data_IF_968868441943
#
_entry.id   IF_968868441943
#
_cell.length_a   1.000
_cell.length_b   1.000
_cell.length_c   1.000
_cell.angle_alpha   90.00
_cell.angle_beta   90.00
_cell.angle_gamma   90.00
#
_symmetry.space_group_name_H-M   'P 1'
#
loop_
_entity.id
_entity.type
_entity.pdbx_description
1 polymer ?
#
# COMPACT_ATOMS: atom_id res chain seq x y z
N UNK A 1 15.86 9.80 -10.95
CA UNK A 1 15.79 8.60 -10.86
C UNK A 1 14.36 8.26 -11.81
N UNK A 2 14.24 7.29 -12.60
CA UNK A 2 12.54 6.72 -12.77
C UNK A 2 11.92 6.29 -11.78
N UNK A 3 10.66 7.05 -11.83
CA UNK A 3 9.65 6.45 -10.38
C UNK A 3 9.29 4.67 -11.43
N UNK A 4 9.67 4.08 -10.12
CA UNK A 4 9.15 2.52 -10.74
C UNK A 4 7.75 2.00 -10.61
N UNK A 5 7.43 1.87 -11.88
CA UNK A 5 6.20 1.68 -12.52
C UNK A 5 5.81 0.48 -11.71
N UNK A 6 4.23 0.51 -11.26
CA UNK A 6 3.98 -0.50 -10.76
C UNK A 6 3.33 -1.30 -11.47
N UNK A 7 3.60 -2.87 -11.23
CA UNK A 7 3.14 -3.91 -12.39
C UNK A 7 1.99 -3.97 -12.01
N UNK A 8 0.52 -4.16 -13.45
CA UNK A 8 -0.66 -4.49 -13.23
C UNK A 8 -1.25 -5.26 -14.18
N UNK A 9 -1.52 -6.50 -14.03
CA UNK A 9 -2.02 -7.56 -14.78
C UNK A 9 -3.60 -7.54 -14.84
N UNK A 10 -3.79 -7.40 -15.98
CA UNK A 10 -5.28 -7.75 -16.91
C UNK A 10 -5.34 -8.77 -17.09
N UNK A 11 -6.15 -9.35 -16.22
CA UNK A 11 -7.22 -10.94 -16.81
C UNK A 11 -8.30 -10.94 -17.40
N UNK A 12 -8.48 -11.09 -19.09
CA UNK A 12 -9.81 -11.01 -18.86
C UNK A 12 -9.94 -11.99 -20.96
N UNK A 13 -10.98 -12.31 -20.84
CA UNK A 13 -11.23 -13.78 -22.06
C UNK A 13 -11.42 -13.07 -23.18
N UNK A 14 -11.85 -11.96 -23.26
CA UNK A 14 -12.24 -11.46 -24.32
C UNK A 14 -11.04 -10.17 -24.82
N UNK A 15 -9.98 -10.33 -26.01
CA UNK A 15 -9.46 -9.75 -26.12
C UNK A 15 -9.59 -8.30 -26.96
N UNK A 16 -10.92 -8.25 -27.25
CA UNK A 16 -11.37 -6.80 -27.75
C UNK A 16 -11.73 -5.67 -26.44
N UNK A 17 -11.76 -6.46 -25.32
CA UNK A 17 -11.59 -5.63 -23.89
C UNK A 17 -9.78 -5.70 -23.31
N UNK A 18 -9.27 -6.53 -23.38
CA UNK A 18 -7.94 -6.79 -22.66
C UNK A 18 -7.08 -5.65 -23.00
N UNK A 19 -7.13 -5.59 -24.95
CA UNK A 19 -6.16 -4.90 -25.97
C UNK A 19 -6.35 -3.63 -25.57
N UNK A 20 -7.54 -2.69 -25.53
CA UNK A 20 -7.72 -1.67 -25.85
C UNK A 20 -7.42 -1.19 -23.47
N UNK A 21 -7.57 -1.73 -22.96
CA UNK A 21 -7.27 -1.75 -21.72
C UNK A 21 -5.84 -1.90 -21.36
N UNK A 22 -5.14 -3.05 -21.72
CA UNK A 22 -3.71 -2.92 -21.84
C UNK A 22 -3.10 -0.98 -22.09
N UNK A 23 -3.60 -0.64 -23.35
CA UNK A 23 -3.02 1.05 -23.61
C UNK A 23 -3.26 1.81 -22.84
N UNK A 24 -4.64 1.45 -22.31
CA UNK A 24 -4.77 2.89 -21.35
C UNK A 24 -4.21 2.75 -20.05
N UNK A 25 -3.80 1.65 -19.47
CA UNK A 25 -3.27 1.47 -18.44
C UNK A 25 -1.72 1.80 -18.39
N UNK A 26 -1.16 1.24 -19.44
CA UNK A 26 0.63 1.89 -19.76
C UNK A 26 0.44 3.49 -20.02
N UNK A 27 -0.70 4.11 -21.03
CA UNK A 27 -0.93 5.23 -20.79
C UNK A 27 -0.83 5.91 -19.58
N UNK A 28 -1.67 5.80 -18.10
CA UNK A 28 -1.42 6.12 -16.79
C UNK A 28 -0.21 5.60 -16.47
N UNK A 29 0.56 5.05 -16.69
CA UNK A 29 1.80 5.02 -16.14
C UNK A 29 2.08 3.43 -15.90
N UNK A 30 1.43 2.83 -15.47
CA UNK A 30 1.17 1.32 -15.38
C UNK A 30 2.78 0.60 -16.03
N UNK A 31 3.08 -0.49 -15.93
CA UNK A 31 3.92 -1.38 -16.09
C UNK A 31 2.85 -2.94 -16.12
N UNK A 32 2.28 -2.88 -17.69
CA UNK A 32 1.27 -3.80 -17.98
C UNK A 32 0.83 -5.36 -18.51
N UNK A 33 0.91 -6.27 -17.84
CA UNK A 33 0.77 -7.73 -18.31
C UNK A 33 -0.63 -8.08 -18.43
N UNK A 34 -0.55 -9.03 -19.33
CA UNK A 34 -1.82 -9.43 -19.83
C UNK A 34 -2.57 -10.75 -19.90
N UNK A 35 -3.73 -11.09 -19.59
CA UNK A 35 -3.68 -12.71 -19.56
C UNK A 35 -4.72 -13.29 -20.16
N UNK A 36 -5.33 -13.94 -20.87
CA UNK A 36 -6.61 -14.17 -21.94
C UNK A 36 -7.13 -15.50 -20.60
N UNK A 37 -6.84 -15.95 -19.85
CA UNK A 37 -7.36 -16.79 -18.62
C UNK A 37 -6.43 -16.82 -17.58
N UNK A 38 -7.25 -17.44 -16.61
CA UNK A 38 -6.30 -17.78 -15.46
C UNK A 38 -5.53 -18.20 -15.12
N UNK A 39 -5.55 -19.63 -15.72
CA UNK A 39 -4.45 -20.37 -15.94
C UNK A 39 -2.81 -19.19 -16.43
N UNK A 40 -2.70 -18.84 -17.35
CA UNK A 40 -1.70 -17.89 -17.74
C UNK A 40 -1.42 -16.86 -16.78
N UNK A 41 -2.66 -15.77 -15.85
CA UNK A 41 -2.60 -15.00 -14.96
C UNK A 41 -1.59 -15.83 -14.03
N UNK A 42 -2.25 -17.00 -13.43
CA UNK A 42 -0.89 -17.43 -12.53
C UNK A 42 0.00 -17.37 -12.86
N UNK A 43 0.17 -18.13 -13.81
CA UNK A 43 1.60 -18.34 -14.57
C UNK A 43 2.59 -17.40 -14.57
N UNK A 44 2.12 -15.83 -14.62
CA UNK A 44 2.88 -14.54 -14.94
C UNK A 44 3.18 -14.37 -13.54
N UNK A 45 2.10 -14.40 -12.46
CA UNK A 45 2.63 -13.98 -11.41
C UNK A 45 3.17 -14.81 -10.53
N UNK A 46 3.42 -16.12 -10.72
CA UNK A 46 4.60 -16.59 -10.26
C UNK A 46 6.07 -15.80 -10.80
N UNK A 47 6.56 -15.76 -11.77
CA UNK A 47 7.60 -14.81 -12.18
C UNK A 47 8.12 -13.13 -12.14
N UNK A 48 6.81 -12.71 -11.99
CA UNK A 48 6.66 -11.59 -11.83
C UNK A 48 5.99 -11.07 -10.97
N UNK A 49 6.87 -10.12 -9.95
CA UNK A 49 5.92 -9.74 -8.88
C UNK A 49 4.92 -8.67 -9.55
N UNK A 50 3.37 -8.72 -9.27
CA UNK A 50 2.11 -7.94 -10.00
C UNK A 50 1.95 -7.22 -8.77
N UNK A 51 1.79 -6.37 -9.13
CA UNK A 51 0.65 -5.03 -7.59
C UNK A 51 -0.31 -5.11 -7.65
N UNK A 52 -0.70 -5.30 -8.95
CA UNK A 52 -2.32 -4.83 -8.97
C UNK A 52 -3.07 -6.03 -10.05
N UNK A 53 -3.77 -6.76 -9.67
CA UNK A 53 -4.55 -7.75 -10.86
C UNK A 53 -6.37 -7.14 -10.73
N UNK A 54 -6.63 -7.13 -12.47
CA UNK A 54 -7.49 -6.68 -12.54
C UNK A 54 -8.22 -7.71 -13.08
N UNK A 55 -9.62 -8.42 -12.54
CA UNK A 55 -9.61 -9.81 -13.14
C UNK A 55 -11.21 -10.00 -13.76
N UNK A 56 -11.38 -10.39 -14.82
CA UNK A 56 -12.51 -10.62 -15.24
C UNK A 56 -13.21 -11.79 -14.62
N UNK A 57 -14.56 -11.76 -13.91
CA UNK A 57 -15.46 -12.98 -13.24
C UNK A 57 -15.81 -14.10 -14.09
N UNK A 58 -16.21 -13.84 -15.51
CA UNK A 58 -16.39 -14.99 -16.02
C UNK A 58 -15.31 -15.87 -17.00
N UNK A 59 -14.41 -16.30 -16.64
CA UNK A 59 -14.01 -16.94 -18.02
C UNK A 59 -13.64 -18.48 -17.82
N UNK A 60 -13.58 -18.78 -19.19
CA UNK A 60 -13.66 -20.54 -19.63
C UNK A 60 -13.21 -21.42 -18.71
N UNK A 61 -11.86 -21.24 -18.26
CA UNK A 61 -11.09 -21.88 -17.72
C UNK A 61 -11.44 -21.81 -16.06
N UNK A 62 -11.33 -20.47 -15.84
CA UNK A 62 -11.56 -20.40 -14.33
C UNK A 62 -12.19 -19.63 -13.58
N UNK A 63 -12.85 -19.43 -12.51
CA UNK A 63 -13.94 -17.96 -12.01
C UNK A 63 -13.06 -17.38 -11.42
N UNK A 64 -13.01 -15.76 -11.55
CA UNK A 64 -12.43 -14.77 -11.44
C UNK A 64 -11.97 -14.75 -10.04
N UNK A 65 -12.83 -15.42 -8.96
CA UNK A 65 -12.65 -14.92 -7.71
C UNK A 65 -11.72 -16.43 -7.22
N UNK A 66 -11.69 -17.53 -7.72
CA UNK A 66 -11.11 -18.31 -7.85
C UNK A 66 -9.46 -18.00 -7.90
N UNK A 67 -9.00 -16.91 -8.99
CA UNK A 67 -7.80 -16.46 -9.66
C UNK A 67 -7.19 -15.67 -8.40
N UNK A 68 -8.28 -14.72 -8.38
CA UNK A 68 -7.94 -13.90 -6.85
C UNK A 68 -7.92 -14.48 -5.50
N UNK A 69 -8.48 -15.43 -5.18
CA UNK A 69 -7.97 -16.36 -4.54
C UNK A 69 -6.68 -17.03 -4.63
N UNK A 70 -6.48 -17.69 -5.69
CA UNK A 70 -4.77 -18.38 -5.78
C UNK A 70 -3.36 -17.02 -5.78
N UNK A 71 -3.80 -16.08 -6.17
CA UNK A 71 -2.89 -14.76 -6.53
C UNK A 71 -3.18 -14.45 -5.04
N UNK A 72 -3.60 -13.99 -4.22
CA UNK A 72 -3.59 -13.41 -2.85
C UNK A 72 -3.22 -15.08 -1.97
N UNK A 73 -3.04 -15.90 -2.70
CA UNK A 73 -2.24 -17.19 -1.41
C UNK A 73 -0.91 -17.11 -2.01
N UNK A 74 -0.50 -16.68 -3.42
CA UNK A 74 0.84 -16.73 -3.92
C UNK A 74 1.23 -14.76 -2.84
N UNK A 75 0.69 -14.26 -3.42
CA UNK A 75 0.97 -13.06 -2.49
C UNK A 75 0.24 -12.15 -1.60
N UNK A 76 -0.02 -12.24 -0.31
CA UNK A 76 -1.11 -11.64 0.14
C UNK A 76 -1.28 -10.45 0.10
N UNK A 77 -0.26 -9.28 -0.52
CA UNK A 77 -0.52 -7.85 -0.25
C UNK A 77 -0.82 -7.69 -1.84
N UNK A 78 -0.92 -8.60 -2.60
CA UNK A 78 -1.78 -8.04 -4.04
C UNK A 78 -2.87 -7.33 -4.24
N UNK A 79 -2.85 -6.10 -4.79
CA UNK A 79 -4.16 -5.66 -4.92
C UNK A 79 -5.15 -6.22 -5.85
N UNK A 80 -6.30 -6.57 -5.74
CA UNK A 80 -7.03 -7.37 -6.61
C UNK A 80 -8.11 -6.24 -6.90
N UNK A 81 -9.06 -6.37 -8.07
CA UNK A 81 -10.09 -6.54 -8.71
C UNK A 81 -10.50 -6.94 -9.46
N UNK A 82 -12.30 -7.49 -9.07
CA UNK A 82 -12.83 -7.88 -9.81
C UNK A 82 -13.62 -7.13 -11.05
N UNK A 83 -13.76 -7.12 -11.94
CA UNK A 83 -14.18 -6.37 -12.96
C UNK A 83 -14.45 -6.97 -13.85
N UNK A 84 -16.78 -6.84 -13.69
CA UNK A 84 -17.38 -8.32 -14.70
C UNK A 84 -18.34 -6.88 -15.62
N UNK A 85 -18.70 -7.99 -16.16
CA UNK A 85 -20.10 -6.97 -16.92
C UNK A 85 -21.53 -7.66 -16.57
N UNK A 86 -21.36 -8.31 -15.80
CA UNK A 86 -22.76 -9.20 -14.79
C UNK A 86 -22.45 -9.52 -13.61
N UNK A 87 -22.67 -8.71 -12.32
CA UNK A 87 -22.65 -8.61 -11.25
C UNK A 87 -24.14 -8.45 -10.52
N UNK A 88 -23.91 -9.55 -9.39
CA UNK A 88 -24.70 -9.03 -8.43
C UNK A 88 -24.39 -8.36 -6.88
N UNK A 89 -25.24 -8.46 -6.24
CA UNK A 89 -24.97 -8.06 -4.59
C UNK A 89 -24.13 -8.91 -4.01
N UNK A 90 -24.22 -10.41 -4.15
CA UNK A 90 -23.75 -11.85 -3.64
C UNK A 90 -22.11 -11.48 -3.98
N UNK A 91 -22.01 -11.36 -5.37
CA UNK A 91 -20.71 -11.52 -5.83
C UNK A 91 -19.82 -10.43 -5.29
N UNK A 92 -20.62 -9.16 -4.94
CA UNK A 92 -19.88 -8.28 -4.14
C UNK A 92 -19.28 -8.40 -2.94
N UNK A 93 -20.42 -8.68 -2.74
CA UNK A 93 -20.14 -9.29 -0.89
C UNK A 93 -18.78 -10.35 -0.91
N UNK A 94 -18.85 -11.34 -1.94
CA UNK A 94 -17.98 -12.29 -1.79
C UNK A 94 -16.90 -11.77 -2.27
N UNK A 95 -16.46 -10.58 -3.36
CA UNK A 95 -15.58 -9.99 -3.66
C UNK A 95 -14.70 -8.93 -2.60
N UNK A 96 -15.78 -8.61 -1.49
CA UNK A 96 -15.34 -8.07 -0.62
C UNK A 96 -14.75 -8.72 0.45
N UNK A 97 -15.04 -9.86 1.08
CA UNK A 97 -14.66 -11.01 2.14
C UNK A 97 -13.29 -11.44 1.63
N UNK A 98 -13.02 -11.43 0.25
CA UNK A 98 -11.36 -11.41 -0.05
C UNK A 98 -10.52 -10.31 0.19
N UNK A 99 -11.06 -9.16 0.39
CA UNK A 99 -10.46 -7.89 0.52
C UNK A 99 -10.18 -7.68 -1.14
N UNK A 100 -11.13 -7.56 -1.83
CA UNK A 100 -10.99 -6.95 -3.21
C UNK A 100 -12.07 -6.24 -3.35
N UNK A 101 -11.45 -5.26 -4.24
CA UNK A 101 -12.19 -4.47 -5.14
C UNK A 101 -13.16 -4.77 -6.17
N UNK A 102 -14.78 -4.02 -6.24
CA UNK A 102 -15.32 -4.57 -7.05
C UNK A 102 -15.75 -3.37 -8.20
N UNK A 103 -15.92 -3.84 -9.57
CA UNK A 103 -16.34 -2.70 -10.14
C UNK A 103 -17.41 -3.71 -11.38
N UNK A 104 -18.23 -3.01 -11.85
CA UNK A 104 -19.01 -3.39 -13.14
C UNK A 104 -18.42 -2.89 -14.21
N UNK A 105 -18.71 -3.53 -15.37
CA UNK A 105 -17.51 -2.54 -16.48
C UNK A 105 -18.38 -2.03 -17.10
N UNK A 106 -19.79 -1.71 -16.56
CA UNK A 106 -20.90 -0.79 -16.98
C UNK A 106 -20.15 0.99 -16.31
N UNK A 107 -19.51 0.63 -15.62
CA UNK A 107 -19.22 1.64 -14.80
C UNK A 107 -17.22 2.10 -14.84
N UNK A 108 -16.63 1.84 -16.20
CA UNK A 108 -15.59 2.16 -16.94
C UNK A 108 -14.93 3.70 -16.17
N UNK A 109 -15.67 4.22 -16.28
CA UNK A 109 -15.25 5.72 -15.77
C UNK A 109 -14.48 5.90 -14.34
N UNK A 110 -15.77 5.45 -13.74
CA UNK A 110 -14.96 4.99 -12.10
C UNK A 110 -14.00 3.96 -11.95
N UNK A 111 -14.01 2.98 -12.83
CA UNK A 111 -12.62 2.09 -12.73
C UNK A 111 -11.67 2.67 -12.89
N UNK A 112 -11.50 3.49 -14.09
CA UNK A 112 -10.01 4.48 -14.75
C UNK A 112 -9.88 5.37 -13.63
N UNK A 113 -10.85 6.10 -12.84
CA UNK A 113 -10.55 6.74 -12.23
C UNK A 113 -9.89 6.38 -10.85
N UNK A 114 -10.60 5.50 -10.16
CA UNK A 114 -9.85 3.96 -9.22
C UNK A 114 -8.36 4.08 -9.66
N UNK A 115 -8.27 3.44 -11.16
CA UNK A 115 -6.63 2.80 -11.06
C UNK A 115 -5.73 4.11 -11.23
N UNK A 116 -6.20 5.31 -11.57
CA UNK A 116 -5.79 6.88 -11.59
C UNK A 116 -4.93 7.03 -10.14
N UNK A 117 -6.21 7.10 -9.17
CA UNK A 117 -5.92 7.19 -7.74
C UNK A 117 -5.20 6.71 -7.23
N UNK A 118 -5.31 5.18 -7.19
CA UNK A 118 -3.60 4.50 -7.05
C UNK A 118 -2.89 5.19 -7.04
N UNK A 119 -2.39 5.11 -6.40
CA UNK A 119 -1.00 5.41 -5.37
C UNK A 119 0.26 4.64 -6.41
N UNK A 120 0.35 5.45 -7.36
CA UNK A 120 1.32 5.38 -8.75
C UNK A 120 2.62 5.71 -8.10
N UNK A 121 2.60 6.05 -7.13
CA UNK A 121 3.93 7.03 -6.52
C UNK A 121 3.61 7.59 -4.98
N UNK A 122 4.22 6.66 -4.24
CA UNK A 122 4.73 8.17 -3.51
C UNK A 122 4.09 7.89 -1.68
N UNK A 123 3.60 6.94 -1.34
CA UNK A 123 4.05 6.09 -0.35
C UNK A 123 5.39 6.13 0.11
N UNK A 124 6.19 7.14 0.24
CA UNK A 124 7.46 7.45 0.63
C UNK A 124 7.48 6.61 2.61
N UNK A 125 7.94 5.69 1.92
CA UNK A 125 8.53 5.12 4.03
C UNK A 125 10.01 5.22 3.96
N UNK A 126 9.95 6.32 4.89
CA UNK A 126 11.60 6.45 5.73
C UNK A 126 12.20 5.59 6.46
N UNK A 127 13.51 4.42 6.07
CA UNK A 127 13.88 3.31 6.96
C UNK A 127 14.80 3.65 7.82
N UNK A 128 14.80 3.81 8.64
CA UNK A 128 16.14 4.49 9.49
C UNK A 128 16.95 3.45 10.61
N UNK A 129 18.18 2.65 10.51
CA UNK A 129 18.69 2.02 11.26
C UNK A 129 20.10 1.64 10.51
N UNK A 130 21.21 1.52 11.77
CA UNK A 130 22.35 1.49 11.56
C UNK A 130 22.85 0.14 11.04
N UNK A 131 21.98 -0.71 10.71
CA UNK A 131 22.33 -2.01 10.37
C UNK A 131 21.27 -2.25 9.08
N UNK A 132 22.96 -2.20 7.81
CA UNK A 132 22.52 -1.80 6.48
C UNK A 132 21.91 -2.72 6.36
N UNK A 133 22.18 -4.41 6.55
CA UNK A 133 21.81 -5.65 6.09
C UNK A 133 20.09 -5.64 6.44
N UNK A 134 20.01 -5.23 7.22
CA UNK A 134 18.35 -5.61 8.12
C UNK A 134 17.80 -4.28 7.19
N UNK A 135 18.14 -2.83 7.32
CA UNK A 135 17.54 -2.10 6.72
C UNK A 135 16.81 -2.48 5.00
N UNK A 136 18.22 -2.74 4.68
CA UNK A 136 17.76 -2.85 3.25
C UNK A 136 16.76 -3.94 2.99
N UNK A 137 17.14 -5.15 3.44
CA UNK A 137 15.57 -6.51 3.73
C UNK A 137 14.92 -5.89 4.30
N UNK A 138 14.23 -4.66 4.88
CA UNK A 138 13.00 -4.33 5.47
C UNK A 138 12.47 -3.31 3.63
N UNK A 139 13.41 -2.53 3.40
CA UNK A 139 13.35 -2.09 2.02
C UNK A 139 13.01 -2.79 1.10
N UNK A 140 13.69 -3.68 0.64
CA UNK A 140 12.95 -4.67 -0.37
C UNK A 140 11.98 -5.22 -0.27
N UNK A 141 11.40 -5.70 1.10
CA UNK A 141 10.31 -6.50 1.39
C UNK A 141 8.79 -4.81 1.04
N UNK A 142 9.74 -3.50 1.59
CA UNK A 142 8.32 -2.82 0.79
C UNK A 142 8.13 -2.67 -0.13
N UNK A 143 9.08 -2.21 -1.03
CA UNK A 143 9.04 -1.98 -2.65
C UNK A 143 8.70 -3.41 -2.96
N UNK A 144 8.80 -4.59 -2.88
CA UNK A 144 7.90 -5.91 -3.08
C UNK A 144 6.30 -5.71 -3.13
N UNK A 145 5.52 -4.79 -1.72
CA UNK A 145 4.47 -4.17 -1.57
C UNK A 145 4.10 -3.16 -2.75
N UNK A 146 4.46 -2.55 -3.56
CA UNK A 146 4.49 -1.64 -4.68
C UNK A 146 4.80 0.00 -3.72
N UNK A 147 5.53 0.04 -2.61
CA UNK A 147 5.62 1.76 -1.79
C UNK A 147 7.08 1.67 -2.33
N UNK A 148 7.31 3.07 -2.24
CA UNK A 148 8.68 3.58 -2.14
C UNK A 148 9.14 3.41 -0.55
N UNK A 149 10.38 2.80 -1.03
CA UNK A 149 11.03 3.15 0.45
C UNK A 149 12.70 3.79 0.09
N UNK A 150 12.61 4.93 1.18
CA UNK A 150 14.51 5.50 1.68
C UNK A 150 14.62 5.07 2.45
N UNK A 151 16.25 4.43 2.71
CA UNK A 151 17.08 4.37 3.91
C UNK A 151 17.54 5.28 3.91
N UNK A 152 18.17 5.67 5.33
CA UNK A 152 19.16 6.17 6.30
C UNK A 152 19.88 5.38 7.22
N UNK A 153 20.97 5.49 7.03
CA UNK A 153 21.81 4.19 8.41
C UNK A 153 22.21 5.46 9.52
N UNK A 154 21.70 6.71 9.72
CA UNK A 154 21.64 7.06 10.50
C UNK A 154 20.84 8.45 10.87
N UNK A 155 20.84 8.65 12.53
CA UNK A 155 19.53 9.76 12.11
C UNK A 155 19.75 10.93 11.86
N UNK A 156 20.82 11.63 11.65
CA UNK A 156 21.36 12.70 10.85
C UNK A 156 21.12 12.73 8.79
N UNK A 157 21.11 11.29 8.54
CA UNK A 157 20.74 11.13 6.77
C UNK A 157 19.23 10.93 7.17
N UNK A 158 18.44 10.39 7.76
CA UNK A 158 17.18 10.23 7.89
C UNK A 158 16.28 11.84 7.50
N UNK A 159 16.94 12.87 8.57
CA UNK A 159 16.52 14.51 8.59
C UNK A 159 17.12 14.93 7.23
N UNK A 160 17.78 14.71 6.76
CA UNK A 160 18.70 14.84 5.23
C UNK A 160 17.37 14.61 4.50
N UNK A 161 16.95 13.77 4.39
CA UNK A 161 16.43 12.52 3.61
C UNK A 161 15.11 13.65 3.64
N UNK A 162 14.45 13.51 4.96
CA UNK A 162 12.90 14.04 5.19
C UNK A 162 13.08 15.52 4.56
N UNK A 163 13.78 16.69 4.96
CA UNK A 163 13.38 17.87 3.83
C UNK A 163 13.74 17.96 2.49
N UNK A 164 13.73 16.96 2.16
CA UNK A 164 13.94 16.82 0.30
C UNK A 164 13.30 15.70 0.01
N UNK A 165 12.40 15.26 0.75
CA UNK A 165 11.36 14.07 0.21
C UNK A 165 10.06 14.54 1.60
N UNK A 166 8.81 13.81 0.63
CA UNK A 166 7.73 14.44 1.30
C UNK A 166 7.49 12.46 2.04
N UNK A 167 7.54 12.25 2.69
CA UNK A 167 7.47 11.49 3.73
C UNK A 167 6.16 10.96 4.50
N UNK A 168 5.32 9.73 4.28
CA UNK A 168 4.31 9.46 4.83
C UNK A 168 4.44 8.37 5.76
N UNK A 169 5.39 7.89 5.92
CA UNK A 169 5.70 6.66 7.32
C UNK A 169 7.08 6.95 7.12
N UNK A 170 7.50 6.87 8.83
CA UNK A 170 8.90 6.25 8.96
C UNK A 170 9.20 5.51 10.14
N UNK A 171 10.37 4.36 10.19
CA UNK A 171 10.08 3.40 10.67
C UNK A 171 11.62 3.39 11.12
N UNK A 172 11.98 3.90 12.68
CA UNK A 172 12.95 4.56 13.15
C UNK A 172 13.68 3.09 13.81
N UNK A 173 14.62 2.91 13.84
CA UNK A 173 15.70 1.99 14.58
C UNK A 173 15.46 2.71 15.85
N UNK A 174 15.62 2.75 17.42
CA UNK A 174 15.98 2.89 18.73
C UNK A 174 17.46 3.64 18.53
N UNK A 175 18.66 2.17 18.76
CA UNK A 175 19.80 1.99 18.88
C UNK A 175 20.05 2.39 18.30
N UNK A 176 20.77 3.87 17.38
CA UNK A 176 21.85 4.35 16.89
C UNK A 176 22.91 5.11 17.11
N UNK A 177 24.15 4.95 16.78
CA UNK A 177 25.52 5.52 17.29
C UNK A 177 25.59 6.90 17.69
N UNK A 178 24.77 7.09 15.99
CA UNK A 178 24.82 8.86 15.97
C UNK A 178 23.69 10.44 16.97
N UNK A 179 22.47 8.81 16.90
CA UNK A 179 21.26 9.81 17.73
C UNK A 179 19.97 8.84 17.79
N UNK A 180 19.75 9.36 19.18
CA UNK A 180 18.43 7.89 19.57
C UNK A 180 17.40 8.11 18.78
N UNK A 181 16.70 7.28 18.69
CA UNK A 181 15.33 7.24 17.75
C UNK A 181 14.11 7.93 18.09
N UNK A 182 14.44 7.94 19.37
CA UNK A 182 13.31 9.16 20.08
C UNK A 182 13.26 10.10 19.43
N UNK A 183 14.71 10.92 19.48
CA UNK A 183 15.48 11.58 18.95
C UNK A 183 14.97 12.63 17.51
N UNK A 184 15.29 11.31 16.79
CA UNK A 184 14.80 11.68 15.34
C UNK A 184 13.27 11.13 14.79
N UNK A 185 12.24 10.72 15.32
CA UNK A 185 11.13 11.18 15.71
C UNK A 185 10.34 12.66 16.21
N UNK A 186 11.08 12.75 16.89
CA UNK A 186 10.81 14.60 17.42
C UNK A 186 11.01 15.09 16.67
N UNK A 187 11.96 15.30 16.05
CA UNK A 187 12.74 15.92 14.44
C UNK A 187 12.09 15.63 13.26
N UNK A 188 11.69 14.25 13.24
CA UNK A 188 11.30 14.27 11.84
C UNK A 188 9.28 14.78 12.26
N UNK A 189 8.81 14.87 13.16
CA UNK A 189 7.66 15.28 13.48
C UNK A 189 7.69 17.01 13.51
N UNK A 190 8.80 17.55 13.56
CA UNK A 190 9.15 18.87 13.97
C UNK A 190 8.91 19.30 11.92
N UNK A 191 9.40 18.55 11.42
CA UNK A 191 9.82 18.72 9.83
C UNK A 191 8.45 18.52 9.54
N UNK A 192 7.57 17.73 9.54
CA UNK A 192 6.39 17.58 8.92
C UNK A 192 5.23 16.44 10.45
N UNK A 193 4.73 17.38 10.77
CA UNK A 193 3.91 16.30 11.90
C UNK A 193 2.52 15.18 11.06
N UNK A 194 2.41 15.45 9.90
CA UNK A 194 1.77 14.06 9.62
C UNK A 194 2.62 13.22 9.58
N UNK A 195 3.99 12.78 9.33
CA UNK A 195 4.68 11.82 9.00
C UNK A 195 4.23 10.78 10.67
N UNK A 196 3.69 9.54 9.70
CA UNK A 196 3.34 8.41 11.01
C UNK A 196 4.89 7.80 11.25
N UNK A 197 4.86 7.70 12.53
CA UNK A 197 6.60 7.87 12.99
C UNK A 197 6.62 5.90 13.79
N UNK A 198 6.87 5.01 13.70
CA UNK A 198 6.73 3.73 14.17
C UNK A 198 8.58 3.62 14.99
N UNK A 199 8.38 3.28 15.71
CA UNK A 199 10.15 2.66 16.79
C UNK A 199 9.91 1.71 16.70
N UNK A 200 11.32 1.02 16.38
CA UNK A 200 11.38 -0.37 15.94
C UNK A 200 12.85 -0.71 16.56
N UNK A 201 12.77 -1.28 17.86
CA UNK A 201 13.76 -1.98 18.71
C UNK A 201 14.22 -3.46 19.16
N UNK A 202 15.70 -3.86 19.01
CA UNK A 202 15.94 -5.20 19.04
C UNK A 202 15.51 -5.19 21.29
N UNK A 203 15.55 -4.19 21.57
CA UNK A 203 15.53 -4.17 23.14
C UNK A 203 14.80 -2.89 24.08
N UNK A 204 13.65 -3.22 24.08
CA UNK A 204 12.78 -2.19 24.54
C UNK A 204 12.33 -2.43 26.17
N UNK A 205 11.93 -1.59 26.93
CA UNK A 205 11.12 -1.60 28.00
C UNK A 205 10.25 -0.60 28.19
N UNK A 206 9.03 -0.75 28.89
CA UNK A 206 7.75 -0.22 29.18
C UNK A 206 7.84 1.20 29.18
N UNK A 207 8.99 2.26 29.45
CA UNK A 207 9.50 3.30 29.70
C UNK A 207 9.82 4.16 28.47
N UNK A 208 10.39 3.06 27.70
CA UNK A 208 11.01 3.59 26.09
C UNK A 208 9.46 3.47 25.39
N UNK A 209 8.61 1.91 25.46
CA UNK A 209 6.92 2.39 25.20
C UNK A 209 6.10 3.49 24.97
N UNK A 210 5.91 3.65 26.74
CA UNK A 210 5.45 5.31 26.97
C UNK A 210 6.25 5.88 26.20
N UNK A 211 7.13 6.57 26.36
CA UNK A 211 7.77 7.57 25.89
C UNK A 211 7.31 7.59 23.97
N UNK A 212 7.19 6.63 23.68
CA UNK A 212 7.12 6.36 21.73
C UNK A 212 5.33 6.95 22.24
N UNK A 213 4.69 6.16 22.79
CA UNK A 213 3.36 6.66 22.88
C UNK A 213 3.05 8.54 23.08
N UNK A 214 3.71 9.04 23.71
CA UNK A 214 3.58 10.38 24.22
C UNK A 214 4.18 11.15 23.49
N UNK A 215 4.82 10.59 21.76
CA UNK A 215 5.30 11.07 20.75
C UNK A 215 3.78 11.00 19.17
N UNK A 216 3.09 10.45 19.49
CA UNK A 216 2.05 9.78 18.95
C UNK A 216 2.55 9.13 17.80
N UNK A 217 3.49 7.83 18.63
CA UNK A 217 4.23 7.41 17.50
C UNK A 217 3.98 5.67 17.77
N UNK A 218 4.24 4.46 17.12
CA UNK A 218 4.01 3.54 17.02
C UNK A 218 5.41 2.71 17.91
N UNK A 219 5.00 1.60 19.10
CA UNK A 219 6.19 1.17 19.17
C UNK A 219 6.04 -0.15 18.53
N UNK A 220 7.52 -1.39 18.37
CA UNK A 220 7.72 -2.91 18.16
C UNK A 220 8.60 -3.02 18.48
N UNK A 221 8.44 -4.23 18.69
CA UNK A 221 9.83 -5.01 19.26
C UNK A 221 10.69 -5.71 17.51
N UNK A 222 11.65 -5.78 17.07
CA UNK A 222 12.15 -6.35 16.05
C UNK A 222 11.55 -8.15 16.32
N UNK A 223 11.76 -8.66 17.92
CA UNK A 223 10.94 -9.89 17.94
C UNK A 223 9.63 -10.09 17.38
N UNK A 224 8.93 -8.81 17.02
CA UNK A 224 7.37 -8.37 16.59
C UNK A 224 7.03 -8.77 15.54
N UNK A 225 7.68 -8.79 14.30
CA UNK A 225 7.87 -8.66 13.21
C UNK A 225 6.47 -8.90 12.11
N UNK A 226 5.48 -9.91 12.95
CA UNK A 226 4.05 -9.92 11.99
C UNK A 226 3.45 -8.92 12.50
N UNK A 227 3.43 -8.80 13.48
CA UNK A 227 2.79 -7.92 14.40
C UNK A 227 2.95 -6.47 13.83
N UNK A 228 4.43 -6.14 13.67
CA UNK A 228 4.68 -5.12 12.44
C UNK A 228 4.38 -5.05 10.64
N UNK A 229 4.37 -6.03 10.33
CA UNK A 229 3.78 -5.93 9.45
C UNK A 229 2.16 -5.65 9.05
N UNK A 230 1.31 -6.60 9.87
CA UNK A 230 0.01 -6.19 9.91
C UNK A 230 -0.44 -4.99 10.19
N UNK A 231 0.69 -4.53 10.92
CA UNK A 231 0.29 -2.62 11.15
C UNK A 231 0.85 -1.99 10.04
N UNK A 232 1.86 -2.06 9.54
CA UNK A 232 2.49 -1.55 8.32
C UNK A 232 1.07 -1.64 6.94
N UNK A 233 0.77 -2.94 6.85
CA UNK A 233 -0.20 -3.23 5.88
C UNK A 233 -1.19 -2.44 6.02
N UNK A 234 -1.66 -2.40 7.04
CA UNK A 234 -3.55 -1.55 7.51
C UNK A 234 -3.70 -0.28 7.36
N UNK A 235 -2.22 0.58 7.83
CA UNK A 235 -1.79 1.64 7.54
C UNK A 235 -1.85 2.24 6.17
N UNK A 236 -0.68 1.23 5.78
CA UNK A 236 -0.48 1.65 3.87
C UNK A 236 -1.98 1.78 3.40
N UNK A 237 -3.08 1.11 3.84
CA UNK A 237 -4.03 0.51 3.16
C UNK A 237 -5.24 1.90 3.64
N UNK A 238 -4.72 2.08 4.55
CA UNK A 238 -5.74 3.73 4.76
C UNK A 238 -5.13 5.03 4.76
N UNK A 239 -3.79 4.93 4.37
CA UNK A 239 -3.23 5.86 3.73
C UNK A 239 -3.44 5.82 2.33
N UNK A 240 -3.55 4.96 1.27
CA UNK A 240 -3.83 5.27 0.42
C UNK A 240 -5.37 5.55 -0.07
N UNK A 241 -6.93 4.87 0.99
CA UNK A 241 -7.94 4.88 0.87
C UNK A 241 -8.00 6.48 1.37
N UNK A 242 -7.26 7.42 2.25
CA UNK A 242 -7.41 8.97 1.98
C UNK A 242 -6.91 9.28 0.96
N UNK A 243 -5.51 8.87 0.52
CA UNK A 243 -5.58 9.84 -0.99
C UNK A 243 -6.23 9.46 -2.34
N UNK A 244 -7.30 8.55 -1.96
CA UNK A 244 -7.93 8.23 -3.47
C UNK A 244 -9.12 8.91 -2.84
N UNK A 245 -9.73 9.10 -1.35
CA UNK A 245 -11.30 10.01 -0.73
C UNK A 245 -10.17 11.94 -1.21
N UNK A 246 -9.09 11.97 -1.16
CA UNK A 246 -8.74 13.19 -1.70
C UNK A 246 -8.61 13.86 -2.62
N UNK A 247 -8.45 12.72 -3.60
CA UNK A 247 -8.36 12.37 -5.86
C UNK A 247 -10.01 12.90 -5.91
N UNK A 248 -10.82 12.54 -4.98
CA UNK A 248 -12.43 12.03 -5.18
C UNK A 248 -12.73 13.68 -4.71
N UNK A 249 -12.28 14.41 -3.75
CA UNK A 249 -13.00 15.39 -2.95
C UNK A 249 -12.34 17.05 -3.59
N UNK A 250 -11.82 16.68 -5.37
CA UNK A 250 -11.33 18.68 -6.02
C UNK A 250 -12.66 18.43 -6.60
N UNK A 251 -13.95 17.70 -6.14
CA UNK A 251 -14.77 18.06 -6.56
C UNK A 251 -16.48 19.01 -5.65
N UNK A 252 -15.87 19.27 -4.55
CA UNK A 252 -16.71 19.40 -3.25
C UNK A 252 -16.33 19.40 -1.83
N UNK A 253 -16.23 20.28 -0.87
CA UNK A 253 -16.12 20.45 0.44
C UNK A 253 -15.63 19.50 1.35
N UNK A 254 -14.24 20.13 1.45
CA UNK A 254 -14.12 19.26 2.62
C UNK A 254 -14.02 19.13 4.00
N UNK A 255 -14.32 19.81 4.46
CA UNK A 255 -15.24 20.51 5.46
C UNK A 255 -15.78 19.41 6.52
N UNK A 256 -16.57 18.57 5.62
CA UNK A 256 -17.80 17.70 6.01
C UNK A 256 -17.14 16.39 6.61
N UNK A 257 -15.74 15.90 5.78
CA UNK A 257 -15.38 14.88 6.33
C UNK A 257 -14.70 14.58 7.69
N UNK A 258 -14.30 15.25 8.38
CA UNK A 258 -13.50 15.58 9.44
C UNK A 258 -14.01 15.63 10.37
N UNK A 259 -15.51 15.91 10.87
CA UNK A 259 -16.73 15.70 11.84
C UNK A 259 -17.13 14.42 12.20
N UNK A 260 -17.23 13.59 11.08
CA UNK A 260 -17.70 11.53 11.23
C UNK A 260 -16.62 11.06 12.28
N UNK A 261 -15.68 10.60 12.21
CA UNK A 261 -14.65 9.96 13.18
C UNK A 261 -14.32 10.57 14.72
N UNK A 262 -14.64 11.59 15.10
CA UNK A 262 -14.50 12.20 16.41
C UNK A 262 -16.09 12.02 16.92
N UNK A 263 -17.21 11.41 16.69
CA UNK A 263 -18.46 11.16 17.35
C UNK A 263 -18.46 9.92 17.74
N UNK A 264 -18.22 8.54 17.26
CA UNK A 264 -18.05 7.27 17.39
C UNK A 264 -17.12 6.89 18.62
N UNK A 265 -16.09 7.55 19.26
CA UNK A 265 -15.32 7.07 20.72
C UNK A 265 -15.73 7.47 21.41
N UNK A 266 -16.76 8.09 22.00
CA UNK A 266 -17.41 8.40 22.92
C UNK A 266 -18.61 7.57 23.55
N UNK A 267 -19.11 6.20 23.21
CA UNK A 267 -20.33 5.85 23.73
C UNK A 267 -19.74 4.53 23.87
N UNK A 268 -18.33 3.88 24.58
CA UNK A 268 -18.16 2.85 25.42
C UNK A 268 -17.49 2.65 26.63
#
# INVERSE_FOLDING_TARGET
>A
MKAKKLNILLVDDNPKFLAPAAERAKIKGFNVFTAENGETALEIAKDTPIHVAVVDHQMPDMDGLVVITKLKGMNPDIRTILLTGHGDEKLKEATQALNSTYFDKGEMGRFWEFLSNLPLGNINILLVDDNESFVNTLAERIRLKGYDSLVALNGREALDIARSNTIQMAVVDHDMPDMDGLVVITKLKEIDPTIRTLLLTGHGDEKLREATQALNSQYFEKEEMNKFWSFIRRNLQRLENHMAAAGMATGGDIEDAIDIESSHDKKR
#
